data_IF_604785849299
#
_entry.id   IF_604785849299
#
_cell.length_a   1.000
_cell.length_b   1.000
_cell.length_c   1.000
_cell.angle_alpha   90.00
_cell.angle_beta   90.00
_cell.angle_gamma   90.00
#
_symmetry.space_group_name_H-M   'P 1'
#
loop_
_entity.id
_entity.type
_entity.pdbx_description
1 polymer ?
#
# COMPACT_ATOMS: atom_id res chain seq x y z
N UNK A 1 -9.28 11.10 -18.92
CA UNK A 1 -10.72 10.56 -19.76
C UNK A 1 -11.57 10.73 -18.65
N UNK A 2 -12.60 10.80 -18.83
CA UNK A 2 -13.46 10.69 -17.76
C UNK A 2 -15.02 10.03 -18.38
N UNK A 3 -15.50 8.92 -17.69
CA UNK A 3 -17.14 8.67 -17.64
C UNK A 3 -17.63 9.08 -16.44
N UNK A 4 -19.02 8.35 -16.51
CA UNK A 4 -20.27 8.91 -15.44
C UNK A 4 -21.46 8.26 -15.85
N UNK A 5 -21.59 7.36 -14.93
CA UNK A 5 -23.18 6.36 -15.02
C UNK A 5 -24.23 7.46 -14.68
N UNK A 6 -25.57 7.65 -15.29
CA UNK A 6 -26.35 8.50 -14.73
C UNK A 6 -27.55 7.43 -14.22
N UNK A 7 -27.74 7.85 -12.93
CA UNK A 7 -28.73 6.93 -12.05
C UNK A 7 -30.03 6.93 -12.53
N UNK A 8 -30.15 8.91 -12.87
CA UNK A 8 -31.85 8.57 -13.53
C UNK A 8 -32.51 7.78 -14.08
N UNK A 9 -31.36 7.24 -15.96
CA UNK A 9 -31.71 6.60 -16.83
C UNK A 9 -31.80 4.73 -16.44
N UNK A 10 -32.86 4.26 -15.50
CA UNK A 10 -33.01 3.03 -15.89
C UNK A 10 -31.88 2.61 -14.60
N UNK A 11 -31.81 3.10 -13.79
CA UNK A 11 -31.09 2.83 -12.25
C UNK A 11 -29.28 3.02 -12.66
N UNK A 12 -29.23 3.52 -13.44
CA UNK A 12 -27.44 3.53 -13.68
C UNK A 12 -27.55 2.40 -14.78
N UNK A 13 -28.54 1.23 -14.52
CA UNK A 13 -27.88 0.31 -15.59
C UNK A 13 -26.96 0.60 -16.92
N UNK A 14 -26.17 -0.55 -17.13
CA UNK A 14 -25.70 -0.32 -18.42
C UNK A 14 -25.86 -1.34 -19.76
N UNK A 15 -26.56 -0.46 -20.57
CA UNK A 15 -27.28 -0.91 -21.45
C UNK A 15 -26.21 -1.14 -22.67
N UNK A 16 -26.36 -1.51 -24.20
CA UNK A 16 -25.39 -1.91 -25.06
C UNK A 16 -24.96 -0.65 -25.41
N UNK A 17 -25.44 0.66 -25.80
CA UNK A 17 -24.97 1.97 -26.40
C UNK A 17 -23.56 2.40 -24.99
N UNK A 18 -24.42 2.04 -23.79
CA UNK A 18 -23.63 2.64 -22.72
C UNK A 18 -22.01 1.78 -22.80
N UNK A 19 -22.06 0.18 -23.12
CA UNK A 19 -21.05 -0.79 -22.52
C UNK A 19 -20.07 -0.09 -23.78
N UNK A 20 -20.57 0.36 -24.75
CA UNK A 20 -19.55 0.74 -26.85
C UNK A 20 -19.54 2.23 -26.13
N UNK A 21 -20.17 2.96 -25.52
CA UNK A 21 -19.64 4.43 -24.72
C UNK A 21 -18.23 4.05 -23.80
N UNK A 22 -18.80 3.33 -22.88
CA UNK A 22 -17.65 2.83 -21.56
C UNK A 22 -16.05 2.04 -22.46
N UNK A 23 -16.63 1.42 -23.39
CA UNK A 23 -15.52 0.81 -24.07
C UNK A 23 -14.74 1.98 -24.92
N UNK A 24 -15.13 2.51 -25.88
CA UNK A 24 -14.67 3.54 -26.45
C UNK A 24 -13.91 4.36 -25.67
N UNK A 25 -14.38 5.05 -24.30
CA UNK A 25 -13.25 6.24 -23.13
C UNK A 25 -12.19 5.09 -23.05
N UNK A 26 -12.52 3.39 -22.51
CA UNK A 26 -11.04 3.12 -22.04
C UNK A 26 -10.14 3.12 -23.55
N UNK A 27 -10.81 2.70 -24.58
CA UNK A 27 -9.75 2.69 -25.44
C UNK A 27 -9.12 4.22 -26.20
N UNK A 28 -9.85 5.23 -26.06
CA UNK A 28 -9.12 6.32 -26.27
C UNK A 28 -8.04 7.26 -25.04
N UNK A 29 -8.71 6.39 -23.64
CA UNK A 29 -7.54 6.56 -22.64
C UNK A 29 -6.23 5.32 -22.98
N UNK A 30 -6.45 4.05 -23.44
CA UNK A 30 -5.68 3.94 -23.77
C UNK A 30 -4.70 4.25 -25.23
N UNK A 31 -4.95 4.76 -26.14
CA UNK A 31 -4.18 5.21 -27.19
C UNK A 31 -3.55 6.12 -26.92
N UNK A 32 -4.13 6.93 -26.32
CA UNK A 32 -3.99 8.46 -25.46
C UNK A 32 -2.75 8.89 -24.96
N UNK A 33 -2.49 7.26 -23.63
CA UNK A 33 -1.96 7.43 -22.82
C UNK A 33 -2.57 8.72 -21.85
N UNK A 34 -3.81 8.44 -21.44
CA UNK A 34 -4.54 9.16 -20.57
C UNK A 34 -5.25 8.98 -19.66
N UNK A 35 -4.88 9.43 -18.26
CA UNK A 35 -5.70 9.16 -16.89
C UNK A 35 -7.10 8.45 -17.05
N UNK A 36 -7.59 7.40 -16.54
CA UNK A 36 -9.31 6.93 -17.21
C UNK A 36 -9.77 7.25 -15.86
N UNK A 37 -10.45 8.07 -15.26
CA UNK A 37 -11.62 8.10 -14.42
C UNK A 37 -12.97 8.20 -14.24
N UNK A 38 -13.93 6.96 -13.76
CA UNK A 38 -15.22 6.21 -13.86
C UNK A 38 -15.60 6.82 -12.44
N UNK A 39 -17.09 7.40 -12.79
CA UNK A 39 -17.82 7.82 -12.29
C UNK A 39 -19.15 6.77 -12.15
N UNK A 40 -19.06 5.74 -11.13
CA UNK A 40 -19.70 4.80 -11.15
C UNK A 40 -21.35 4.47 -10.40
N UNK A 41 -22.08 3.94 -10.60
CA UNK A 41 -23.87 3.93 -10.21
C UNK A 41 -24.29 3.20 -11.06
N UNK A 42 -24.73 2.08 -10.22
CA UNK A 42 -26.10 0.87 -10.85
C UNK A 42 -25.92 -0.31 -10.53
N UNK A 43 -26.68 -0.81 -10.93
CA UNK A 43 -27.24 -2.37 -11.00
C UNK A 43 -25.96 -3.38 -12.23
N UNK A 44 -24.83 -2.82 -12.60
CA UNK A 44 -24.59 -3.29 -13.72
C UNK A 44 -25.24 -3.73 -14.90
N UNK A 45 -25.22 -4.80 -15.32
CA UNK A 45 -25.99 -4.85 -17.04
C UNK A 45 -27.85 -4.92 -16.99
N UNK A 46 -27.90 -4.12 -17.60
CA UNK A 46 -29.52 -3.77 -18.38
C UNK A 46 -30.08 -5.26 -18.15
N UNK A 47 -31.17 -5.59 -17.34
CA UNK A 47 -31.32 -7.05 -17.45
C UNK A 47 -32.46 -7.07 -19.13
N UNK A 48 -33.15 -6.04 -19.26
CA UNK A 48 -33.97 -5.89 -21.00
C UNK A 48 -32.94 -6.50 -21.67
N UNK A 49 -31.63 -5.97 -22.09
CA UNK A 49 -30.30 -6.43 -22.90
C UNK A 49 -29.25 -7.46 -22.54
N UNK A 50 -29.56 -7.64 -20.99
CA UNK A 50 -28.43 -8.44 -20.64
C UNK A 50 -29.56 -9.98 -21.01
N UNK A 51 -30.85 -10.11 -20.98
CA UNK A 51 -31.44 -11.58 -21.48
C UNK A 51 -31.57 -12.38 -22.91
N UNK A 52 -31.42 -10.82 -23.37
CA UNK A 52 -30.73 -11.37 -24.94
C UNK A 52 -29.24 -11.62 -25.47
N UNK A 53 -29.43 -13.43 -26.04
CA UNK A 53 -27.69 -13.18 -25.99
C UNK A 53 -26.98 -13.23 -27.08
N UNK A 54 -27.84 -12.04 -28.02
CA UNK A 54 -27.14 -11.37 -29.30
C UNK A 54 -26.89 -10.24 -28.53
N UNK A 55 -27.49 -9.35 -27.50
CA UNK A 55 -26.75 -8.33 -26.71
C UNK A 55 -25.84 -8.80 -26.25
N UNK A 56 -26.05 -9.55 -24.78
CA UNK A 56 -25.48 -10.15 -24.02
C UNK A 56 -23.58 -10.32 -24.35
N UNK A 57 -23.54 -11.65 -25.41
CA UNK A 57 -22.09 -12.03 -26.20
C UNK A 57 -21.71 -11.08 -26.69
N UNK A 58 -21.56 -9.81 -27.47
CA UNK A 58 -21.46 -9.18 -27.64
C UNK A 58 -21.10 -7.81 -26.58
N UNK A 59 -21.24 -7.83 -25.31
CA UNK A 59 -20.74 -6.88 -24.36
C UNK A 59 -19.46 -7.24 -23.52
N UNK A 60 -18.63 -6.78 -24.29
CA UNK A 60 -16.97 -7.64 -24.06
C UNK A 60 -15.83 -6.66 -24.32
N UNK A 61 -14.77 -6.58 -24.27
CA UNK A 61 -13.55 -5.88 -24.58
C UNK A 61 -13.10 -4.63 -23.57
N UNK A 62 -14.17 -4.28 -22.43
CA UNK A 62 -13.65 -3.35 -21.45
C UNK A 62 -12.95 -3.97 -20.23
N UNK A 63 -12.68 -4.92 -19.80
CA UNK A 63 -12.06 -5.81 -18.73
C UNK A 63 -11.10 -5.91 -19.35
N UNK A 64 -10.40 -6.91 -20.42
CA UNK A 64 -9.54 -7.26 -21.35
C UNK A 64 -8.79 -5.42 -21.56
N UNK A 65 -9.33 -4.10 -21.98
CA UNK A 65 -8.80 -2.80 -21.94
C UNK A 65 -8.39 -2.47 -21.27
N UNK A 66 -8.93 -2.49 -19.83
CA UNK A 66 -8.97 -2.43 -18.75
C UNK A 66 -7.41 -2.92 -17.92
N UNK A 67 -7.60 -4.22 -18.04
CA UNK A 67 -6.00 -4.57 -17.98
C UNK A 67 -4.92 -4.32 -18.72
N UNK A 68 -4.90 -4.08 -19.80
CA UNK A 68 -4.28 -3.63 -20.49
C UNK A 68 -3.72 -2.14 -20.60
N UNK A 69 -4.42 -1.35 -19.88
CA UNK A 69 -4.54 -0.10 -19.35
C UNK A 69 -3.71 -0.07 -17.88
N UNK A 70 -3.94 -0.96 -16.86
CA UNK A 70 -3.62 -1.21 -15.82
C UNK A 70 -1.84 -0.90 -16.10
N UNK A 71 -1.24 -0.26 -15.10
CA UNK A 71 0.58 0.20 -14.98
C UNK A 71 0.89 0.79 -16.55
N UNK A 72 -0.21 1.20 -17.18
CA UNK A 72 0.13 2.23 -18.73
C UNK A 72 -0.30 3.77 -18.27
N UNK A 73 -1.51 3.53 -17.87
CA UNK A 73 -2.17 5.16 -17.43
C UNK A 73 -2.89 4.75 -15.97
N UNK A 74 -3.18 5.75 -15.27
CA UNK A 74 -3.53 5.80 -14.29
C UNK A 74 -5.40 5.42 -14.13
N UNK A 75 -6.00 4.42 -13.53
CA UNK A 75 -7.08 4.38 -13.35
C UNK A 75 -7.75 4.70 -12.13
N UNK A 76 -8.92 5.48 -12.27
CA UNK A 76 -9.58 5.89 -10.63
C UNK A 76 -10.94 5.18 -10.65
N UNK A 77 -11.53 4.90 -10.07
CA UNK A 77 -13.03 4.95 -9.89
C UNK A 77 -13.06 5.68 -8.76
N UNK A 78 -14.79 6.56 -8.54
CA UNK A 78 -15.27 6.69 -7.72
C UNK A 78 -17.02 5.96 -7.42
N UNK A 79 -17.28 5.21 -6.46
CA UNK A 79 -18.75 5.23 -6.06
C UNK A 79 -19.20 6.08 -5.47
N UNK A 80 -20.45 6.38 -6.29
CA UNK A 80 -21.05 8.09 -5.64
C UNK A 80 -22.23 7.38 -5.25
N UNK A 81 -22.96 5.98 -5.29
CA UNK A 81 -24.54 6.10 -5.06
C UNK A 81 -24.06 4.32 -5.05
N UNK A 82 -25.14 3.38 -5.62
CA UNK A 82 -25.12 1.95 -5.43
C UNK A 82 -24.52 1.65 -6.54
N UNK A 83 -23.11 0.68 -6.46
CA UNK A 83 -22.31 0.16 -7.80
C UNK A 83 -22.69 -1.10 -7.52
N UNK A 84 -23.66 -1.92 -7.67
CA UNK A 84 -23.27 -3.56 -7.62
C UNK A 84 -22.97 -4.22 -9.07
N UNK A 85 -22.37 -5.66 -9.06
CA UNK A 85 -21.79 -5.59 -10.60
C UNK A 85 -20.76 -5.59 -11.32
N UNK A 86 -21.06 -5.17 -12.79
CA UNK A 86 -19.75 -4.15 -13.55
C UNK A 86 -19.14 -3.19 -12.41
N UNK A 87 -19.92 -2.26 -12.10
CA UNK A 87 -19.44 -1.51 -11.19
C UNK A 87 -18.24 -1.83 -10.28
N UNK A 88 -18.49 -2.49 -9.65
CA UNK A 88 -17.40 -3.38 -8.24
C UNK A 88 -16.10 -3.77 -9.41
N UNK A 89 -16.65 -4.74 -10.66
CA UNK A 89 -15.37 -5.30 -11.50
C UNK A 89 -14.68 -4.54 -12.11
N UNK A 90 -14.80 -3.24 -11.95
CA UNK A 90 -14.56 -1.96 -12.85
C UNK A 90 -13.44 -1.38 -11.53
N UNK A 91 -13.97 -1.39 -10.56
CA UNK A 91 -13.77 -1.22 -9.22
C UNK A 91 -11.96 -1.92 -8.65
N UNK A 92 -12.34 -3.07 -8.45
CA UNK A 92 -11.30 -4.10 -8.41
C UNK A 92 -10.10 -4.31 -9.56
N UNK A 93 -10.20 -3.66 -10.80
CA UNK A 93 -9.46 -3.45 -11.57
C UNK A 93 -8.53 -2.15 -11.74
N UNK A 94 -9.18 -1.24 -10.75
CA UNK A 94 -8.37 0.36 -10.51
C UNK A 94 -7.61 0.15 -9.90
N UNK A 95 -6.64 1.32 -10.16
CA UNK A 95 -5.28 2.00 -8.90
C UNK A 95 -6.11 2.23 -8.16
N UNK A 96 -6.95 3.10 -8.10
CA UNK A 96 -7.67 3.94 -6.90
C UNK A 96 -8.80 4.11 -6.80
N UNK A 97 -9.52 3.71 -5.91
CA UNK A 97 -11.15 3.50 -5.58
C UNK A 97 -11.68 4.35 -4.32
N UNK A 98 -12.33 5.23 -4.49
CA UNK A 98 -13.25 6.03 -3.29
C UNK A 98 -14.50 5.95 -3.43
N UNK A 99 -14.75 5.39 -2.56
CA UNK A 99 -16.46 5.68 -1.97
C UNK A 99 -17.03 6.74 -1.32
N UNK A 100 -18.32 7.30 -0.96
CA UNK A 100 -19.07 8.10 -0.31
C UNK A 100 -19.92 7.33 1.25
N UNK A 101 -19.22 7.25 2.31
CA UNK A 101 -20.01 6.62 3.15
C UNK A 101 -21.72 6.79 3.27
N UNK A 102 -22.04 5.50 3.68
CA UNK A 102 -23.39 6.05 3.83
C UNK A 102 -24.46 6.05 2.65
N UNK A 103 -23.31 6.30 1.70
CA UNK A 103 -23.93 6.66 0.00
C UNK A 103 -24.10 5.49 -0.84
N UNK A 104 -22.39 5.27 -1.10
CA UNK A 104 -22.00 4.14 -1.86
C UNK A 104 -21.99 2.78 -1.40
N UNK A 105 -22.22 1.86 -2.32
CA UNK A 105 -22.43 -0.02 -2.06
C UNK A 105 -21.82 -0.45 -3.80
N UNK A 106 -21.27 -1.49 -3.08
CA UNK A 106 -20.69 -2.46 -4.23
C UNK A 106 -20.74 -3.47 -3.87
N UNK A 107 -20.63 -4.45 -4.60
CA UNK A 107 -21.10 -6.19 -4.25
C UNK A 107 -20.88 -6.57 -5.54
N UNK A 108 -20.11 -8.09 -6.03
CA UNK A 108 -20.89 -9.03 -7.44
C UNK A 108 -22.36 -8.89 -7.29
N UNK A 109 -22.80 -9.01 -6.47
CA UNK A 109 -24.30 -8.74 -6.63
C UNK A 109 -25.34 -7.97 -5.58
N UNK A 110 -26.15 -7.81 -5.78
CA UNK A 110 -27.36 -6.32 -5.17
C UNK A 110 -28.10 -7.69 -4.36
N UNK A 111 -28.55 -6.80 -3.09
CA UNK A 111 -29.55 -7.96 -2.15
C UNK A 111 -31.01 -8.51 -2.61
N UNK A 112 -31.08 -7.91 -3.86
CA UNK A 112 -32.57 -8.63 -4.76
C UNK A 112 -32.15 -10.03 -5.40
N UNK A 113 -30.64 -9.83 -5.54
CA UNK A 113 -30.08 -11.09 -6.08
C UNK A 113 -29.49 -12.27 -5.76
N UNK A 114 -28.86 -11.50 -4.53
CA UNK A 114 -28.89 -12.22 -3.40
C UNK A 114 -29.77 -13.10 -1.98
N UNK A 115 -30.74 -12.42 -1.92
CA UNK A 115 -32.50 -12.98 -1.55
C UNK A 115 -32.85 -14.02 -2.65
N UNK A 116 -33.07 -13.87 -4.26
CA UNK A 116 -33.10 -14.81 -5.05
C UNK A 116 -32.14 -15.95 -5.37
N UNK A 117 -31.55 -15.65 -4.72
CA UNK A 117 -30.31 -16.92 -5.34
C UNK A 117 -29.42 -17.37 -3.97
N UNK A 118 -29.76 -17.23 -2.90
CA UNK A 118 -29.00 -17.94 -1.72
C UNK A 118 -30.24 -17.66 -0.15
N UNK A 119 -31.38 -17.26 -0.39
CA UNK A 119 -32.41 -17.23 0.18
C UNK A 119 -32.07 -15.94 1.33
N UNK A 120 -31.11 -15.31 1.58
CA UNK A 120 -30.31 -14.32 2.15
C UNK A 120 -31.00 -12.83 2.53
N UNK A 121 -31.23 -12.70 3.77
CA UNK A 121 -31.84 -10.97 3.66
C UNK A 121 -31.14 -10.53 4.25
N UNK A 122 -30.41 -9.71 3.50
CA UNK A 122 -29.35 -8.69 3.80
C UNK A 122 -30.08 -7.28 2.96
N UNK A 123 -29.47 -5.95 4.01
CA UNK A 123 -29.32 -4.96 3.41
C UNK A 123 -27.80 -4.22 2.64
N UNK A 124 -28.27 -3.34 1.99
CA UNK A 124 -26.96 -2.84 0.84
C UNK A 124 -26.08 -2.37 1.76
N UNK A 125 -26.26 -1.44 2.74
CA UNK A 125 -24.91 -1.36 3.27
C UNK A 125 -24.19 -2.81 3.78
N UNK A 126 -24.75 -3.35 4.67
CA UNK A 126 -24.33 -4.32 5.60
C UNK A 126 -23.73 -5.44 4.33
N UNK A 127 -24.31 -5.45 3.00
CA UNK A 127 -23.69 -6.41 2.26
C UNK A 127 -22.21 -5.97 1.54
N UNK A 128 -22.66 -4.30 1.58
CA UNK A 128 -21.17 -3.79 0.49
C UNK A 128 -21.21 -2.55 0.77
N UNK A 129 -21.18 -1.57 2.01
CA UNK A 129 -20.86 -0.18 2.17
C UNK A 129 -19.35 0.11 2.80
N UNK A 130 -19.26 1.49 2.59
CA UNK A 130 -17.63 1.20 2.99
C UNK A 130 -17.24 0.57 4.59
N UNK A 131 -18.27 0.46 5.49
CA UNK A 131 -17.55 -0.33 6.50
C UNK A 131 -16.59 -2.15 5.79
N UNK A 132 -17.33 -2.62 5.03
CA UNK A 132 -16.59 -3.74 4.10
C UNK A 132 -16.09 -3.65 3.22
N UNK A 133 -15.88 -2.47 2.06
CA UNK A 133 -15.09 -2.64 1.29
C UNK A 133 -13.93 -1.65 1.34
N UNK A 134 -13.70 -0.63 2.17
CA UNK A 134 -12.91 -0.07 2.53
C UNK A 134 -12.17 -0.38 3.48
N UNK A 135 -13.22 -0.95 5.57
CA UNK A 135 -12.43 -0.92 6.23
C UNK A 135 -11.89 -2.35 6.70
N UNK A 136 -12.65 -3.33 5.65
CA UNK A 136 -12.48 -4.79 5.72
C UNK A 136 -11.53 -5.40 4.82
N UNK A 137 -12.07 -5.22 3.53
CA UNK A 137 -11.51 -5.63 2.12
C UNK A 137 -10.49 -5.45 1.41
N UNK A 138 -10.59 -3.59 2.18
CA UNK A 138 -9.35 -2.91 1.05
C UNK A 138 -9.75 -2.77 -0.19
N UNK A 139 -10.81 -2.83 -1.00
CA UNK A 139 -11.18 -2.81 -2.26
C UNK A 139 -10.93 -1.32 -2.92
N UNK A 140 -11.85 -0.59 -1.39
CA UNK A 140 -11.75 0.94 -1.18
C UNK A 140 -10.41 1.22 -1.25
N UNK A 141 -9.74 2.19 -1.30
CA UNK A 141 -8.83 3.04 -1.05
C UNK A 141 -9.14 4.34 0.10
N UNK A 142 -10.20 4.89 -0.12
CA UNK A 142 -10.59 5.61 0.84
C UNK A 142 -12.35 5.97 0.80
N UNK A 143 -12.25 5.83 1.82
CA UNK A 143 -14.14 6.41 2.13
C UNK A 143 -14.53 7.80 2.74
N UNK A 144 -15.07 8.39 2.00
CA UNK A 144 -14.74 10.08 2.31
C UNK A 144 -16.23 10.22 2.89
N UNK A 145 -16.79 11.33 2.96
CA UNK A 145 -18.04 11.98 3.60
C UNK A 145 -18.99 12.22 2.71
N UNK A 146 -18.49 13.04 1.01
CA UNK A 146 -19.66 13.34 0.35
C UNK A 146 -18.33 12.92 -0.94
N UNK A 147 -19.42 13.98 -2.11
CA UNK A 147 -19.07 13.46 -3.38
C UNK A 147 -17.52 14.64 -3.98
N UNK A 148 -17.71 15.73 -2.96
CA UNK A 148 -16.88 16.59 -3.31
C UNK A 148 -15.76 16.14 -2.81
N UNK A 149 -15.85 15.35 -1.48
CA UNK A 149 -14.55 15.32 -0.55
C UNK A 149 -13.59 13.90 -1.40
N UNK A 150 -14.50 13.29 -2.41
CA UNK A 150 -14.22 11.90 -3.57
C UNK A 150 -13.37 12.93 -4.52
N UNK A 151 -14.07 13.65 -4.93
CA UNK A 151 -13.64 14.34 -6.60
C UNK A 151 -12.09 15.30 -6.15
N UNK A 152 -12.17 15.87 -4.66
CA UNK A 152 -10.75 16.04 -4.37
C UNK A 152 -9.99 15.34 -4.07
N UNK A 153 -10.12 13.94 -3.63
CA UNK A 153 -9.10 12.35 -2.78
C UNK A 153 -8.81 12.65 -4.95
N UNK A 154 -9.67 12.26 -6.03
CA UNK A 154 -9.49 11.79 -7.00
C UNK A 154 -8.35 12.68 -7.77
N UNK A 155 -8.11 14.35 -7.34
CA UNK A 155 -7.39 14.99 -7.61
C UNK A 155 -6.17 14.77 -7.63
N UNK A 156 -6.55 14.99 -5.86
CA UNK A 156 -5.17 14.48 -4.96
C UNK A 156 -4.36 13.14 -5.42
N UNK A 157 -4.81 12.24 -5.71
CA UNK A 157 -4.16 10.53 -5.58
C UNK A 157 -3.51 11.24 -7.46
N UNK A 158 -4.28 12.00 -8.30
CA UNK A 158 -3.42 11.71 -9.80
C UNK A 158 -2.45 12.97 -9.71
N UNK A 159 -2.28 13.60 -9.33
CA UNK A 159 -1.67 14.55 -8.61
C UNK A 159 0.37 14.38 -8.19
N UNK A 160 -0.03 13.14 -7.87
CA UNK A 160 1.17 12.32 -7.14
C UNK A 160 1.84 11.79 -8.35
N UNK A 161 1.43 11.38 -9.55
CA UNK A 161 1.37 10.45 -10.79
C UNK A 161 1.27 11.43 -12.22
N UNK A 162 2.56 10.73 -13.27
CA UNK A 162 2.16 11.39 -14.50
C UNK A 162 1.16 10.80 -15.35
N UNK A 163 0.84 11.22 -16.24
CA UNK A 163 -0.39 10.82 -17.25
C UNK A 163 -0.34 9.34 -17.84
N UNK A 164 0.81 9.32 -18.09
CA UNK A 164 0.85 7.42 -17.67
C UNK A 164 2.86 6.99 -17.28
N UNK A 165 3.20 5.74 -17.75
CA UNK A 165 4.48 5.24 -17.22
C UNK A 165 5.59 5.71 -18.23
N UNK A 166 5.79 6.61 -18.91
CA UNK A 166 6.15 6.78 -20.12
C UNK A 166 6.59 8.76 -19.82
N UNK A 167 5.69 9.20 -19.16
CA UNK A 167 5.73 10.56 -18.87
C UNK A 167 6.59 10.72 -17.62
N UNK A 168 7.62 11.63 -17.04
CA UNK A 168 8.15 11.74 -15.95
C UNK A 168 6.95 12.48 -14.91
N UNK A 169 7.72 12.08 -13.95
CA UNK A 169 7.00 12.46 -12.55
C UNK A 169 6.90 13.66 -12.44
N UNK A 170 5.58 14.12 -11.54
CA UNK A 170 5.21 15.63 -12.03
C UNK A 170 5.89 16.41 -10.04
N UNK A 171 6.77 16.79 -10.07
CA UNK A 171 7.33 17.57 -9.41
C UNK A 171 6.92 18.88 -9.39
N UNK A 172 6.72 19.76 -8.02
CA UNK A 172 5.82 20.85 -8.07
C UNK A 172 6.78 22.09 -7.27
N UNK A 173 6.70 23.14 -7.46
CA UNK A 173 7.85 24.09 -6.56
C UNK A 173 7.38 23.98 -4.98
N UNK A 174 8.39 23.60 -4.45
CA UNK A 174 8.12 23.65 -2.60
C UNK A 174 9.29 24.76 -1.89
N UNK A 175 8.72 25.43 -1.23
CA UNK A 175 9.53 26.70 0.27
C UNK A 175 9.86 26.03 1.05
N UNK A 176 9.47 24.40 1.52
CA UNK A 176 9.60 23.66 2.70
C UNK A 176 11.64 23.65 2.35
N UNK A 177 12.30 23.65 3.25
CA UNK A 177 13.63 23.91 2.93
C UNK A 177 14.46 22.29 2.93
N UNK A 178 15.00 21.93 1.82
CA UNK A 178 15.57 21.02 2.02
C UNK A 178 16.20 20.22 3.40
N UNK A 179 17.26 21.09 4.08
CA UNK A 179 18.33 21.18 5.07
C UNK A 179 17.27 21.14 6.04
N UNK A 180 15.66 21.35 6.60
CA UNK A 180 15.23 21.53 7.60
C UNK A 180 15.21 20.50 8.17
N UNK A 181 15.41 20.82 9.51
CA UNK A 181 16.07 19.90 11.03
C UNK A 181 14.85 19.58 11.56
N UNK A 182 14.63 18.32 11.66
CA UNK A 182 13.07 17.85 12.11
C UNK A 182 13.88 17.32 13.61
N UNK A 183 13.87 17.90 14.65
CA UNK A 183 14.06 17.72 16.28
C UNK A 183 12.59 16.46 16.56
N UNK A 184 11.36 17.11 16.58
CA UNK A 184 10.79 16.58 16.45
C UNK A 184 10.75 14.87 16.77
N UNK A 185 11.30 14.36 15.65
CA UNK A 185 11.40 13.37 15.44
C UNK A 185 12.19 12.17 16.68
N UNK A 186 12.68 12.76 17.63
CA UNK A 186 13.47 12.65 18.66
C UNK A 186 12.26 12.35 19.65
N UNK A 187 11.66 13.28 19.97
CA UNK A 187 10.16 12.93 20.50
C UNK A 187 9.45 12.13 20.02
N UNK A 188 9.04 12.13 18.93
CA UNK A 188 7.85 11.02 17.81
C UNK A 188 8.66 9.75 18.46
N UNK A 189 9.43 9.07 18.33
CA UNK A 189 9.84 7.57 17.97
C UNK A 189 10.53 7.68 19.79
N UNK A 190 9.89 6.69 20.57
CA UNK A 190 10.57 6.49 21.68
C UNK A 190 11.62 5.55 21.65
N UNK A 191 13.05 5.75 22.69
CA UNK A 191 14.09 4.74 22.81
C UNK A 191 13.42 3.25 23.09
N UNK A 192 12.20 3.39 24.24
CA UNK A 192 11.53 2.32 24.42
C UNK A 192 11.07 1.32 23.31
N UNK A 193 11.87 0.52 22.64
CA UNK A 193 11.12 -0.42 21.85
C UNK A 193 9.73 -1.40 21.92
N UNK A 194 9.30 -0.59 23.43
CA UNK A 194 7.98 -1.28 23.90
C UNK A 194 6.66 -0.20 24.04
N UNK A 195 7.45 1.01 23.72
CA UNK A 195 6.24 2.14 23.90
C UNK A 195 6.06 2.51 22.06
N UNK A 196 4.15 2.39 21.88
CA UNK A 196 4.35 2.14 20.54
C UNK A 196 4.07 4.06 20.62
N UNK A 197 4.20 4.32 19.14
CA UNK A 197 4.35 5.58 18.09
C UNK A 197 3.33 5.86 17.28
N UNK A 198 2.94 6.52 16.58
CA UNK A 198 2.22 6.53 15.37
C UNK A 198 3.29 7.48 14.02
N UNK A 199 3.45 6.35 13.47
CA UNK A 199 4.31 6.49 12.38
C UNK A 199 3.77 7.60 11.82
N UNK A 200 2.78 7.66 11.45
CA UNK A 200 2.47 9.04 10.50
C UNK A 200 2.85 10.40 10.66
N UNK A 201 3.45 10.24 11.86
CA UNK A 201 3.62 12.08 12.47
C UNK A 201 4.83 11.77 11.81
N UNK A 202 6.32 10.76 11.70
CA UNK A 202 7.16 10.50 11.09
C UNK A 202 7.19 10.57 9.67
N UNK A 203 6.35 10.28 8.64
CA UNK A 203 5.58 10.70 7.61
C UNK A 203 5.69 11.85 7.33
N UNK A 204 4.84 12.12 8.08
CA UNK A 204 4.29 14.12 7.78
C UNK A 204 5.81 14.94 8.25
N UNK A 205 6.51 14.77 8.96
CA UNK A 205 7.88 15.25 9.64
C UNK A 205 8.81 15.66 8.60
N UNK A 206 9.28 14.48 7.90
CA UNK A 206 9.80 14.46 6.85
C UNK A 206 9.75 14.68 5.09
N UNK A 207 8.58 14.67 5.01
CA UNK A 207 7.41 15.36 3.79
C UNK A 207 7.15 16.35 3.84
N UNK A 208 7.33 16.88 2.71
CA UNK A 208 7.25 18.56 2.30
C UNK A 208 5.63 18.77 3.01
N UNK A 209 5.87 19.72 3.69
CA UNK A 209 4.38 20.20 4.13
C UNK A 209 3.11 20.12 3.46
N UNK A 210 2.00 19.16 4.17
CA UNK A 210 0.57 19.09 3.58
C UNK A 210 0.55 18.00 2.74
N UNK A 211 2.19 17.42 1.96
CA UNK A 211 1.71 16.77 0.94
C UNK A 211 1.39 14.77 1.14
N UNK A 212 1.47 14.54 2.43
CA UNK A 212 0.77 13.16 2.70
C UNK A 212 -0.23 13.10 2.47
N UNK A 213 -0.30 11.85 1.71
CA UNK A 213 -1.59 11.18 1.30
C UNK A 213 -1.90 9.51 1.59
N UNK A 214 -2.34 9.59 2.30
CA UNK A 214 -3.04 8.07 2.67
C UNK A 214 -3.35 7.17 2.28
N UNK A 215 -3.14 6.07 1.76
CA UNK A 215 -4.26 5.17 0.94
C UNK A 215 -4.44 3.92 1.91
N UNK A 216 -5.40 3.47 1.99
CA UNK A 216 -6.08 2.42 2.80
C UNK A 216 -5.35 2.98 4.19
N UNK A 217 -6.33 4.03 4.54
CA UNK A 217 -5.87 3.99 6.55
C UNK A 217 -6.55 3.36 7.39
N UNK A 218 -7.79 2.44 7.07
CA UNK A 218 -8.50 2.04 7.48
C UNK A 218 -8.07 0.40 7.26
N UNK A 219 -7.80 -0.31 6.31
CA UNK A 219 -7.62 -1.19 6.32
C UNK A 219 -6.11 -1.80 6.18
N UNK A 220 -5.96 -2.56 6.65
CA UNK A 220 -4.19 -3.60 7.41
C UNK A 220 -3.51 -1.99 7.90
N UNK A 221 -3.91 -1.42 9.13
CA UNK A 221 -3.95 -0.16 9.67
C UNK A 221 -2.74 -0.69 10.50
N UNK A 222 -1.70 -2.02 10.87
CA UNK A 222 -0.78 -1.97 10.89
C UNK A 222 0.56 -1.71 9.90
N UNK A 223 0.29 -1.49 8.77
CA UNK A 223 1.25 -1.07 7.98
C UNK A 223 0.23 0.44 7.23
N UNK A 224 1.26 1.55 7.16
CA UNK A 224 0.72 2.48 6.33
C UNK A 224 1.57 2.81 4.72
N UNK A 225 0.33 3.02 3.96
CA UNK A 225 0.90 3.45 2.95
C UNK A 225 0.34 4.32 2.11
N UNK A 226 1.19 5.57 1.87
CA UNK A 226 1.03 7.00 1.37
C UNK A 226 1.99 7.35 0.38
N UNK A 227 1.14 8.49 -0.21
CA UNK A 227 2.34 8.94 -1.28
C UNK A 227 2.04 10.28 -0.29
N UNK A 228 4.00 10.95 -0.59
CA UNK A 228 4.08 12.43 0.28
C UNK A 228 4.96 12.82 -1.27
N UNK A 229 5.46 13.72 -0.94
CA UNK A 229 6.53 14.52 -1.42
C UNK A 229 7.81 15.11 -0.59
N UNK A 230 9.08 15.31 -1.74
CA UNK A 230 10.28 15.52 -0.81
C UNK A 230 11.20 16.44 -2.09
N UNK A 231 11.42 17.32 -1.37
CA UNK A 231 11.59 18.54 -2.72
C UNK A 231 10.98 18.47 -3.32
N UNK A 232 9.40 18.86 -3.47
CA UNK A 232 8.57 18.36 -4.61
C UNK A 232 8.21 17.47 -5.08
N UNK A 233 8.93 16.59 -5.39
CA UNK A 233 8.97 14.76 -6.27
C UNK A 233 8.70 13.64 -5.49
N UNK A 234 7.48 13.53 -5.96
CA UNK A 234 6.29 12.71 -5.36
C UNK A 234 7.03 11.50 -5.20
N UNK A 235 6.89 10.62 -4.22
CA UNK A 235 7.15 9.23 -3.53
C UNK A 235 6.19 8.39 -2.98
N UNK A 236 6.26 7.48 -2.85
CA UNK A 236 5.65 6.45 -1.49
C UNK A 236 6.46 5.94 -0.67
N UNK A 237 5.68 6.06 0.36
CA UNK A 237 5.91 5.63 1.58
C UNK A 237 5.38 4.04 2.51
N UNK A 238 6.05 3.04 2.31
CA UNK A 238 5.49 1.98 3.06
C UNK A 238 6.16 1.82 4.50
N UNK A 239 5.36 2.11 5.66
CA UNK A 239 6.06 2.06 7.20
C UNK A 239 4.97 1.18 8.06
N UNK A 240 5.70 0.67 9.34
CA UNK A 240 5.26 -0.33 10.13
C UNK A 240 4.66 1.03 10.97
N UNK A 241 3.31 0.48 11.68
CA UNK A 241 2.57 1.31 12.41
C UNK A 241 2.45 0.47 14.01
N UNK A 242 3.24 0.92 14.13
CA UNK A 242 3.57 0.45 15.63
C UNK A 242 2.04 0.26 16.84
N UNK A 243 1.48 1.85 16.69
CA UNK A 243 0.57 1.56 17.69
C UNK A 243 -0.54 0.06 17.13
N UNK A 244 -0.54 -0.69 15.90
CA UNK A 244 -1.14 -1.53 15.36
C UNK A 244 -0.48 -3.12 14.85
N UNK A 245 -0.70 -3.85 16.26
CA UNK A 245 -0.26 -5.35 16.30
C UNK A 245 1.60 -4.85 16.15
N UNK A 246 1.65 -4.24 16.84
CA UNK A 246 2.99 -3.66 17.11
C UNK A 246 3.71 -3.45 15.59
N UNK A 247 3.26 -3.07 14.52
CA UNK A 247 3.85 -3.00 13.53
C UNK A 247 3.91 -4.39 12.66
N UNK A 248 3.36 -5.54 13.15
CA UNK A 248 3.86 -7.17 12.51
C UNK A 248 2.96 -7.11 11.02
N UNK A 249 3.44 -7.55 10.19
CA UNK A 249 3.31 -7.74 8.94
C UNK A 249 2.25 -9.02 9.13
N UNK A 250 0.90 -8.75 9.07
CA UNK A 250 -0.66 -10.33 8.56
C UNK A 250 -0.60 -9.98 7.30
N UNK A 251 -1.53 -10.76 6.68
CA UNK A 251 -1.77 -11.29 5.30
C UNK A 251 -2.05 -10.15 4.74
N UNK A 252 -3.16 -9.22 5.12
CA UNK A 252 -3.42 -7.92 4.55
C UNK A 252 -2.52 -7.29 4.76
N UNK A 253 -1.40 -7.12 5.81
CA UNK A 253 -0.40 -5.99 5.35
C UNK A 253 0.49 -6.24 3.95
N UNK A 254 0.30 -7.95 4.13
CA UNK A 254 0.93 -8.08 3.23
C UNK A 254 0.73 -7.80 1.48
N UNK A 255 -0.84 -7.57 1.20
CA UNK A 255 -1.33 -7.23 0.50
C UNK A 255 -1.10 -6.05 0.13
N UNK A 256 -1.48 -5.28 1.06
CA UNK A 256 -1.79 -3.91 1.43
C UNK A 256 -0.16 -3.13 0.41
N UNK A 257 0.92 -3.97 1.21
CA UNK A 257 2.05 -3.52 0.62
C UNK A 257 2.81 -3.56 -0.46
N UNK A 258 2.34 -5.07 -1.22
CA UNK A 258 2.61 -5.78 -2.31
C UNK A 258 2.28 -4.56 -3.31
N UNK A 259 0.61 -4.46 -3.18
CA UNK A 259 -0.11 -3.62 -4.80
C UNK A 259 0.65 -2.43 -4.32
N UNK A 260 1.04 -1.72 -3.14
CA UNK A 260 1.85 -0.25 -3.39
C UNK A 260 2.50 -0.49 -3.94
N UNK A 261 3.29 -1.22 -3.89
CA UNK A 261 5.17 -1.50 -4.53
C UNK A 261 4.72 -1.19 -5.87
N UNK A 262 3.93 -2.34 -6.43
CA UNK A 262 3.52 -2.45 -7.77
C UNK A 262 2.94 -1.19 -8.04
N UNK A 263 2.26 -0.18 -7.86
CA UNK A 263 1.76 1.11 -8.19
C UNK A 263 2.70 2.16 -8.54
N UNK A 264 3.86 2.14 -7.35
CA UNK A 264 4.77 3.07 -7.18
C UNK A 264 5.49 2.91 -8.63
N UNK A 265 6.03 1.12 -8.62
CA UNK A 265 7.04 1.20 -9.69
C UNK A 265 6.14 1.01 -10.88
N UNK A 266 5.12 0.97 -11.47
CA UNK A 266 4.83 1.04 -12.65
C UNK A 266 4.81 2.82 -12.92
N UNK A 267 4.34 3.39 -11.96
CA UNK A 267 4.33 5.15 -12.40
C UNK A 267 5.94 5.46 -11.98
N UNK A 268 6.92 5.34 -11.41
CA UNK A 268 8.36 5.70 -11.41
C UNK A 268 7.81 5.92 -9.84
N UNK A 269 7.62 5.83 -9.15
CA UNK A 269 7.40 6.48 -8.06
C UNK A 269 8.69 5.72 -6.96
N UNK A 270 9.70 6.85 -6.68
CA UNK A 270 10.65 5.89 -5.76
C UNK A 270 9.76 5.66 -4.58
N UNK A 271 10.34 4.50 -3.61
CA UNK A 271 9.77 3.56 -2.42
C UNK A 271 10.62 4.08 -1.62
N UNK A 272 10.28 4.36 -0.29
CA UNK A 272 10.48 4.94 0.95
C UNK A 272 10.11 3.71 2.16
N UNK A 273 10.82 2.55 2.86
CA UNK A 273 10.47 2.02 3.81
C UNK A 273 11.21 2.37 5.25
N UNK A 274 9.97 3.10 5.91
CA UNK A 274 10.46 3.09 7.52
C UNK A 274 9.91 2.22 8.52
N UNK A 275 11.14 1.27 8.55
CA UNK A 275 10.96 0.32 8.93
C UNK A 275 10.99 0.19 11.07
N UNK A 276 9.92 -0.54 11.19
CA UNK A 276 10.37 -0.90 12.85
C UNK A 276 9.27 -2.41 12.93
N UNK A 277 9.45 -2.80 12.68
CA UNK A 277 8.98 -4.44 12.79
C UNK A 277 9.45 -5.58 13.12
N UNK A 278 8.36 -6.36 14.10
CA UNK A 278 8.91 -7.38 14.99
C UNK A 278 8.94 -8.72 13.98
N UNK A 279 8.43 -8.49 12.92
CA UNK A 279 8.61 -9.85 12.13
C UNK A 279 6.95 -10.03 11.29
N UNK A 280 6.75 -11.27 10.58
CA UNK A 280 5.43 -11.74 10.43
C UNK A 280 4.62 -11.86 11.62
N UNK A 281 3.03 -11.99 11.40
CA UNK A 281 2.43 -12.59 12.21
C UNK A 281 2.36 -13.92 12.25
N UNK A 282 2.58 -14.60 13.37
CA UNK A 282 2.81 -16.16 14.06
C UNK A 282 1.20 -16.75 14.58
N UNK A 283 1.75 -18.03 14.68
CA UNK A 283 0.44 -18.77 14.93
C UNK A 283 -1.00 -19.37 14.46
N UNK A 284 -1.81 -20.32 14.68
CA UNK A 284 -2.66 -20.32 13.89
C UNK A 284 -3.34 -20.30 12.64
N UNK A 285 -3.88 -18.33 13.51
CA UNK A 285 -5.02 -17.50 12.48
C UNK A 285 -4.48 -17.09 11.45
N UNK A 286 -2.54 -16.80 11.59
CA UNK A 286 -1.70 -16.19 10.23
C UNK A 286 -1.30 -17.27 9.49
N UNK A 287 -1.26 -18.32 9.74
CA UNK A 287 -1.47 -19.70 8.93
C UNK A 287 -2.25 -19.94 7.95
N UNK A 288 -3.96 -19.51 8.67
CA UNK A 288 -4.97 -20.01 8.32
C UNK A 288 -5.14 -18.52 6.84
N UNK A 289 -4.69 -17.46 7.23
CA UNK A 289 -4.81 -16.66 6.78
C UNK A 289 -4.11 -16.51 5.12
N UNK A 290 -3.56 -17.66 5.26
CA UNK A 290 -2.18 -17.92 4.24
C UNK A 290 -1.02 -17.01 3.82
N UNK A 291 -0.40 -16.48 4.95
CA UNK A 291 0.32 -15.60 5.21
C UNK A 291 1.55 -15.92 4.54
N UNK A 292 1.73 -17.10 4.59
CA UNK A 292 3.41 -17.50 3.57
C UNK A 292 3.19 -16.93 1.63
N UNK A 293 1.58 -17.40 1.42
CA UNK A 293 1.57 -16.62 -0.11
C UNK A 293 1.83 -15.56 -0.28
N UNK A 294 1.27 -14.51 0.58
CA UNK A 294 1.09 -13.59 0.74
C UNK A 294 2.39 -12.54 1.16
N UNK A 295 3.01 -12.73 1.86
CA UNK A 295 4.74 -12.65 2.34
C UNK A 295 5.59 -12.95 1.26
N UNK A 296 5.03 -13.87 0.23
CA UNK A 296 5.95 -14.35 -1.16
C UNK A 296 5.94 -13.42 -1.98
N UNK A 297 4.55 -12.53 -2.28
CA UNK A 297 4.28 -11.68 -2.80
C UNK A 297 5.19 -10.72 -2.43
N UNK A 298 5.47 -10.09 -1.46
CA UNK A 298 5.98 -8.80 -0.96
C UNK A 298 7.40 -9.09 -1.83
N UNK A 299 7.93 -9.98 -1.21
CA UNK A 299 8.89 -10.52 -1.78
C UNK A 299 9.21 -10.04 -3.34
N UNK A 300 8.00 -10.80 -4.44
CA UNK A 300 7.86 -10.81 -5.44
C UNK A 300 8.05 -9.83 -5.82
N UNK A 301 7.63 -8.42 -5.59
CA UNK A 301 6.76 -7.27 -6.10
C UNK A 301 8.32 -6.76 -5.37
N UNK A 302 8.80 -6.54 -4.78
CA UNK A 302 10.65 -5.78 -4.45
C UNK A 302 11.36 -6.47 -4.90
N UNK A 303 11.31 -7.75 -5.48
CA UNK A 303 12.40 -8.18 -6.74
C UNK A 303 12.12 -7.60 -7.92
N UNK A 304 11.08 -7.43 -8.42
CA UNK A 304 10.78 -6.52 -9.47
C UNK A 304 10.86 -5.36 -9.73
N UNK A 305 10.71 -4.70 -8.77
CA UNK A 305 10.57 -2.69 -8.71
C UNK A 305 12.09 -2.29 -9.44
N UNK A 306 11.65 -1.41 -10.31
CA UNK A 306 12.76 -0.68 -10.66
C UNK A 306 13.54 0.75 -10.69
N UNK A 307 12.13 1.17 -9.44
CA UNK A 307 12.29 2.42 -8.90
C UNK A 307 13.12 2.55 -7.92
N UNK A 308 13.84 3.64 -7.53
CA UNK A 308 14.60 3.54 -6.00
C UNK A 308 13.98 3.35 -5.07
N UNK A 309 14.64 2.39 -4.02
CA UNK A 309 14.17 2.06 -2.87
C UNK A 309 15.39 2.46 -1.73
N UNK A 310 15.02 3.29 -0.62
CA UNK A 310 15.61 3.70 0.63
C UNK A 310 15.03 3.44 1.64
N UNK A 311 15.35 2.17 2.74
CA UNK A 311 15.13 1.75 3.60
C UNK A 311 15.84 2.41 4.92
N UNK A 312 14.99 2.66 6.06
CA UNK A 312 15.76 3.27 7.25
C UNK A 312 14.87 2.98 8.08
N UNK A 313 15.75 1.91 8.76
CA UNK A 313 15.40 1.29 10.15
C UNK A 313 15.53 2.09 11.60
N UNK A 314 14.21 2.38 12.07
CA UNK A 314 14.01 3.10 13.15
C UNK A 314 14.15 2.82 14.47
N UNK A 315 13.98 1.57 14.52
CA UNK A 315 14.27 0.51 16.11
C UNK A 315 13.74 -0.76 15.49
N UNK A 316 12.94 -1.58 15.63
CA UNK A 316 13.10 -3.21 15.12
C UNK A 316 13.13 -3.51 13.92
N UNK A 317 13.76 -4.18 12.95
CA UNK A 317 14.08 -5.02 12.25
C UNK A 317 14.12 -6.13 12.00
N UNK A 318 13.52 -6.88 12.55
CA UNK A 318 13.57 -8.74 13.00
C UNK A 318 12.46 -9.88 12.05
N UNK A 319 13.54 -10.95 11.77
CA UNK A 319 13.54 -11.89 10.93
C UNK A 319 13.05 -11.05 9.72
N UNK A 320 12.28 -12.38 9.21
CA UNK A 320 11.75 -12.31 7.50
C UNK A 320 11.12 -10.74 7.22
N UNK A 321 9.93 -10.13 8.28
CA UNK A 321 9.86 -8.46 8.07
C UNK A 321 10.86 -7.69 7.78
N UNK A 322 11.74 -7.84 8.20
CA UNK A 322 13.13 -6.87 7.63
C UNK A 322 13.25 -7.14 6.60
N UNK A 323 13.31 -8.05 5.99
CA UNK A 323 13.95 -8.39 4.31
C UNK A 323 12.43 -7.74 3.63
N UNK A 324 10.98 -8.08 4.13
CA UNK A 324 9.84 -7.43 3.55
C UNK A 324 9.64 -5.74 3.21
N UNK A 325 9.81 -5.24 4.35
CA UNK A 325 10.44 -3.92 4.47
C UNK A 325 11.74 -3.44 3.71
N UNK A 326 12.07 -4.49 2.77
CA UNK A 326 13.82 -3.78 1.72
C UNK A 326 15.12 -3.33 2.62
N UNK A 327 14.64 -4.21 3.68
CA UNK A 327 16.05 -4.05 4.73
C UNK A 327 17.16 -4.69 4.37
N UNK A 328 18.36 -4.19 4.72
CA UNK A 328 19.42 -4.51 4.74
C UNK A 328 19.68 -4.89 2.84
N UNK A 329 20.86 -5.88 2.44
CA UNK A 329 21.39 -6.11 1.58
C UNK A 329 20.05 -7.38 0.20
N UNK A 330 19.61 -7.57 1.20
CA UNK A 330 18.52 -9.06 0.33
C UNK A 330 17.56 -8.21 -1.02
N UNK A 331 17.50 -7.11 -1.10
CA UNK A 331 16.65 -6.60 -2.46
C UNK A 331 17.40 -5.41 -3.02
N UNK A 332 18.96 -5.01 -2.39
CA UNK A 332 19.87 -4.38 -3.14
C UNK A 332 18.95 -2.97 -3.38
N UNK A 333 18.42 -2.64 -2.07
CA UNK A 333 18.26 -0.93 -1.94
C UNK A 333 19.53 -0.05 -2.50
N UNK A 334 18.91 0.84 -2.60
CA UNK A 334 19.61 2.49 -3.05
C UNK A 334 20.30 2.65 -2.03
N UNK A 335 19.87 3.01 -0.72
CA UNK A 335 20.30 2.83 0.22
C UNK A 335 19.82 1.98 1.58
N UNK A 336 20.24 1.15 2.40
CA UNK A 336 19.80 1.07 3.66
C UNK A 336 20.18 1.56 4.97
N UNK A 337 19.96 2.40 5.89
CA UNK A 337 20.64 2.97 7.00
C UNK A 337 19.54 2.81 8.19
N UNK A 338 20.08 3.47 8.99
CA UNK A 338 19.55 3.26 10.54
C UNK A 338 19.39 4.10 11.33
N UNK A 339 18.68 4.68 12.34
CA UNK A 339 19.02 5.42 13.31
C UNK A 339 19.72 4.46 14.73
N UNK A 340 19.72 5.44 15.66
CA UNK A 340 20.95 5.06 16.61
C UNK A 340 20.11 3.70 18.02
N UNK A 341 18.83 4.15 17.33
CA UNK A 341 17.52 3.13 18.20
C UNK A 341 17.44 1.62 17.51
N UNK A 342 18.29 1.88 16.17
CA UNK A 342 17.50 0.35 15.61
C UNK A 342 18.31 -0.46 15.89
N UNK A 343 17.44 -1.97 16.37
CA UNK A 343 17.86 -3.47 16.64
C UNK A 343 17.22 -4.01 15.69
N UNK A 344 18.54 -5.02 14.64
CA UNK A 344 18.02 -5.80 13.50
C UNK A 344 18.88 -7.06 14.23
N UNK A 345 17.70 -8.28 14.10
CA UNK A 345 18.12 -9.75 14.42
C UNK A 345 16.93 -10.17 13.58
N UNK A 346 17.31 -11.60 13.83
CA UNK A 346 16.62 -13.07 13.34
C UNK A 346 15.46 -12.89 14.21
N UNK A 347 14.94 -12.59 15.31
CA UNK A 347 13.96 -12.58 16.21
C UNK A 347 13.84 -11.35 17.39
N UNK A 348 12.88 -11.46 18.46
CA UNK A 348 13.23 -10.67 19.57
C UNK A 348 14.37 -11.67 20.71
N UNK A 349 15.23 -11.07 21.06
CA UNK A 349 16.49 -11.84 21.95
C UNK A 349 15.55 -12.73 23.06
N UNK A 350 14.51 -12.08 23.67
CA UNK A 350 13.86 -12.94 24.31
C UNK A 350 13.27 -14.40 24.06
N UNK A 351 12.68 -13.79 22.99
CA UNK A 351 12.41 -15.23 22.54
C UNK A 351 13.68 -15.96 21.45
N UNK A 352 14.68 -15.79 21.63
CA UNK A 352 15.49 -16.73 20.85
C UNK A 352 16.52 -17.18 22.13
N UNK A 353 16.31 -16.56 23.25
CA UNK A 353 16.76 -17.45 24.66
C UNK A 353 15.18 -18.37 24.73
N UNK A 354 14.64 -18.04 24.65
CA UNK A 354 13.31 -19.00 25.34
C UNK A 354 13.48 -20.09 24.67
N UNK A 355 13.73 -20.23 22.83
CA UNK A 355 13.49 -21.27 22.09
C UNK A 355 15.19 -21.78 22.48
N UNK A 356 16.29 -21.12 22.14
CA UNK A 356 17.52 -22.25 22.20
C UNK A 356 18.18 -22.64 23.57
N UNK A 357 17.89 -21.94 24.29
CA UNK A 357 18.37 -21.50 26.14
C UNK A 357 17.65 -22.11 26.88
N UNK A 358 16.80 -22.36 26.64
CA UNK A 358 15.42 -22.96 27.82
C UNK A 358 16.25 -23.78 28.35
N UNK A 359 16.33 -24.98 28.42
CA UNK A 359 17.30 -26.26 29.01
C UNK A 359 18.46 -25.88 29.77
N UNK A 360 18.88 -24.88 29.61
CA UNK A 360 19.93 -23.58 30.31
C UNK A 360 19.73 -23.06 31.00
N UNK A 361 18.45 -22.37 31.45
CA UNK A 361 18.44 -21.62 31.98
C UNK A 361 17.78 -22.16 33.05
N UNK A 362 16.41 -23.21 32.53
CA UNK A 362 15.69 -23.96 33.75
C UNK A 362 16.31 -25.11 34.50
N UNK A 363 17.68 -25.46 34.06
CA UNK A 363 18.82 -26.15 34.93
C UNK A 363 19.60 -25.04 35.63
N UNK A 364 19.25 -23.88 35.91
CA UNK A 364 20.14 -23.04 37.08
C UNK A 364 19.70 -22.99 38.33
N UNK A 365 20.68 -22.56 38.97
CA UNK A 365 19.99 -22.66 40.51
C UNK A 365 19.33 -21.27 40.61
N UNK A 366 19.55 -20.02 39.94
CA UNK A 366 18.69 -19.13 39.37
C UNK A 366 18.17 -19.30 38.33
N UNK A 367 16.94 -19.32 37.48
CA UNK A 367 16.96 -19.66 36.24
C UNK A 367 16.49 -18.33 35.80
N UNK A 368 16.22 -17.54 36.57
CA UNK A 368 15.55 -16.18 35.99
C UNK A 368 16.85 -15.29 35.82
N UNK A 369 17.97 -15.27 36.53
CA UNK A 369 19.29 -14.78 37.03
C UNK A 369 19.61 -15.02 35.81
N UNK A 370 19.91 -16.42 35.33
CA UNK A 370 20.23 -16.71 34.69
C UNK A 370 20.15 -16.66 32.70
N UNK A 371 18.53 -16.85 33.07
CA UNK A 371 17.81 -16.44 31.86
C UNK A 371 18.01 -14.58 31.42
N UNK A 372 18.05 -13.76 32.35
CA UNK A 372 18.40 -12.24 31.90
C UNK A 372 19.81 -12.40 31.54
N UNK A 373 20.80 -12.94 32.59
CA UNK A 373 22.19 -12.81 31.53
C UNK A 373 22.31 -13.28 30.17
N UNK A 374 21.60 -14.21 30.13
CA UNK A 374 21.60 -14.74 28.05
C UNK A 374 21.61 -13.38 27.52
N UNK A 375 19.96 -12.71 28.10
CA UNK A 375 19.19 -11.75 26.83
C UNK A 375 20.41 -10.53 27.43
N UNK A 376 21.01 -10.48 28.18
CA UNK A 376 21.91 -9.36 27.97
C UNK A 376 23.00 -9.41 27.29
N UNK A 377 23.63 -10.45 26.78
CA UNK A 377 24.66 -10.93 26.35
C UNK A 377 24.38 -11.20 25.29
N UNK A 378 23.25 -11.36 24.56
CA UNK A 378 22.73 -10.95 23.06
C UNK A 378 22.46 -9.57 22.84
N UNK A 379 21.55 -8.72 23.63
CA UNK A 379 21.42 -7.84 23.28
C UNK A 379 22.76 -6.78 22.91
N UNK A 380 23.99 -7.28 23.83
CA UNK A 380 25.28 -6.72 23.46
C UNK A 380 25.67 -6.53 21.86
N UNK A 381 25.27 -7.63 21.52
CA UNK A 381 25.54 -7.69 20.16
C UNK A 381 24.58 -6.92 19.21
N UNK A 382 23.71 -6.51 19.09
CA UNK A 382 22.98 -5.66 18.98
C UNK A 382 23.08 -4.66 18.22
N UNK A 383 22.28 -3.71 17.99
CA UNK A 383 22.38 -2.15 17.44
C UNK A 383 22.93 -2.35 16.01
N UNK A 384 22.49 -0.68 15.87
CA UNK A 384 22.71 0.02 14.09
C UNK A 384 24.71 0.01 13.95
N UNK A 385 25.40 0.34 14.89
CA UNK A 385 26.71 0.08 14.46
C UNK A 385 27.38 -1.02 14.02
N UNK A 386 26.64 -2.04 15.32
CA UNK A 386 27.15 -3.27 14.54
C UNK A 386 27.08 -4.23 13.42
N UNK A 387 25.16 -3.59 12.87
CA UNK A 387 25.01 -3.48 11.67
C UNK A 387 25.59 -3.01 10.49
N UNK A 388 26.24 -1.88 10.45
CA UNK A 388 26.96 -1.09 9.94
C UNK A 388 28.19 -1.83 9.44
N UNK A 389 29.04 -2.48 10.78
CA UNK A 389 30.70 -2.58 10.83
C UNK A 389 30.80 -4.00 9.87
N UNK A 390 29.75 -4.63 9.55
CA UNK A 390 29.60 -5.90 8.42
C UNK A 390 28.89 -5.71 7.38
N UNK A 391 28.40 -4.06 6.90
CA UNK A 391 28.21 -3.73 5.67
C UNK A 391 26.47 -4.06 5.56
N UNK A 392 25.74 -4.66 6.84
CA UNK A 392 24.90 -4.98 6.50
C UNK A 392 23.51 -4.23 6.62
N UNK A 393 24.14 -2.93 6.78
CA UNK A 393 23.50 -1.18 6.47
C UNK A 393 24.82 -0.38 6.31
N UNK A 394 23.87 0.71 4.75
CA UNK A 394 25.19 1.77 4.73
C UNK A 394 25.96 2.43 5.83
N UNK A 395 25.14 3.23 7.02
CA UNK A 395 25.81 3.82 7.64
C UNK A 395 24.25 4.31 8.67
N UNK A 396 24.92 4.61 9.59
CA UNK A 396 23.59 5.05 11.31
C UNK A 396 23.59 6.69 10.86
N UNK A 397 22.68 6.95 10.40
CA UNK A 397 22.10 8.47 10.44
C UNK A 397 21.60 9.13 11.77
N UNK A 398 21.96 10.02 12.01
CA UNK A 398 21.09 11.30 12.44
C UNK A 398 19.26 11.42 12.52
N UNK A 399 18.63 10.67 13.24
CA UNK A 399 17.01 11.16 12.97
C UNK A 399 16.89 12.38 12.79
N UNK A 400 17.32 13.34 12.97
CA UNK A 400 16.57 15.23 12.62
C UNK A 400 17.46 15.03 11.12
N UNK A 401 18.11 14.42 10.42
CA UNK A 401 18.41 14.67 9.25
C UNK A 401 18.03 13.76 8.34
N UNK A 402 17.04 12.95 8.57
CA UNK A 402 16.62 12.06 8.03
C UNK A 402 15.31 12.70 6.90
N UNK A 403 15.15 14.04 6.95
CA UNK A 403 14.51 14.60 5.29
C UNK A 403 15.57 14.90 4.30
N UNK A 404 16.63 15.40 4.67
CA UNK A 404 17.80 15.68 4.09
C UNK A 404 18.72 14.71 3.26
N UNK A 405 18.91 13.78 4.21
CA UNK A 405 19.15 12.02 3.88
C UNK A 405 18.69 11.75 2.31
N UNK A 406 17.09 11.75 2.90
CA UNK A 406 16.55 11.54 2.00
C UNK A 406 16.12 12.11 0.70
N UNK A 407 16.25 13.06 0.64
CA UNK A 407 16.04 14.39 -0.36
C UNK A 407 17.40 13.86 -0.96
N UNK A 408 18.64 14.49 -0.80
CA UNK A 408 20.05 13.93 -1.75
C UNK A 408 20.40 12.94 -2.17
N UNK A 409 19.96 11.51 -1.33
CA UNK A 409 20.08 9.69 -1.58
C UNK A 409 18.89 9.94 -3.29
N UNK A 410 17.85 10.65 -3.36
CA UNK A 410 16.59 10.76 -4.45
C UNK A 410 17.41 11.26 -5.65
N UNK A 411 18.15 12.14 -5.18
CA UNK A 411 18.71 13.41 -6.23
C UNK A 411 19.79 12.58 -6.91
N UNK A 412 20.39 11.34 -5.80
CA UNK A 412 21.65 10.79 -6.68
C UNK A 412 21.39 9.83 -7.32
N UNK A 413 19.86 9.31 -6.83
CA UNK A 413 19.78 7.74 -7.72
C UNK A 413 19.43 8.35 -9.12
N UNK A 414 19.50 7.28 -10.07
CA UNK A 414 18.37 7.26 -11.49
C UNK A 414 17.00 7.01 -11.26
N UNK A 415 16.54 7.75 -12.12
CA UNK A 415 15.10 7.29 -12.15
C UNK A 415 14.44 6.24 -11.97
N UNK A 416 15.20 4.72 -12.81
CA UNK A 416 14.53 3.95 -12.68
C UNK A 416 16.34 2.76 -12.67
N UNK A 417 16.56 1.50 -12.01
CA UNK A 417 17.62 0.85 -11.93
C UNK A 417 17.87 0.06 -13.70
N UNK A 418 18.72 0.19 -14.43
CA UNK A 418 19.10 -0.32 -15.56
C UNK A 418 18.56 -2.03 -15.04
N UNK A 419 17.48 -2.27 -15.79
CA UNK A 419 17.24 -3.87 -16.21
C UNK A 419 18.05 -4.36 -16.96
N UNK A 420 18.76 -5.76 -16.89
CA UNK A 420 18.91 -6.28 -18.33
C UNK A 420 17.94 -6.71 -18.98
N UNK A 421 17.04 -6.72 -18.80
CA UNK A 421 15.46 -7.00 -19.71
C UNK A 421 15.19 -5.92 -20.11
N UNK A 422 14.47 -6.28 -21.38
CA UNK A 422 13.99 -4.81 -22.08
C UNK A 422 12.88 -4.27 -21.30
N UNK A 423 12.95 -3.02 -21.45
CA UNK A 423 11.73 -2.68 -20.28
C UNK A 423 10.45 -2.84 -20.83
N UNK A 424 9.31 -3.44 -20.13
CA UNK A 424 8.33 -3.63 -20.66
C UNK A 424 6.99 -2.78 -19.61
N UNK A 425 5.68 -2.44 -20.09
CA UNK A 425 5.11 -2.02 -18.97
C UNK A 425 4.17 -2.95 -18.01
N UNK A 426 4.54 -2.94 -16.55
CA UNK A 426 4.04 -3.41 -15.69
C UNK A 426 3.16 -3.37 -15.34
N UNK A 427 1.99 -4.09 -15.41
CA UNK A 427 0.67 -4.49 -15.08
C UNK A 427 0.66 -4.56 -13.27
N UNK A 428 -0.34 -3.51 -12.86
CA UNK A 428 -0.74 -4.25 -11.12
C UNK A 428 -1.99 -4.73 -11.02
N UNK A 429 -1.67 -5.61 -10.42
CA UNK A 429 -2.30 -6.93 -10.54
C UNK A 429 -3.38 -6.75 -9.09
N UNK A 430 -4.48 -6.66 -8.91
CA UNK A 430 -5.44 -6.64 -8.04
C UNK A 430 -5.17 -6.97 -6.90
N UNK A 431 -5.82 -6.82 -5.79
CA UNK A 431 -5.01 -7.15 -4.27
C UNK A 431 -5.71 -8.92 -4.27
#
# INVERSE_FOLDING_TARGET
VVTAHDFTVLGGSTGVVGADKTNRAVTLATDRGLPLVMLLEGGGHRIQDGQDSRHFSRTTGVFDRMAHLSGWSPMVTALLGVGFAGPTNYSAMADFVVMVRGQSTMGLAGPALVKAGMGEEIDKETLGGAAVQADKNGIADLAVDSEAEAFEAIRRFLSYLPANCREPLPIVETDDPVDRISEDLLDIVPSNLRKPYDIRKVIETVSDKGSVFEIKPTYAANIVTSFARLDGRPVGFIANQPMRMAGMLDAKACEKSAHFIALCDAYGLPLIFLVDVPGFAIGSAAEKSGLGRRSGRVFYELSHATVPRISIVLRKGYGAGYFAMAGGRSFDADACVAWPTAEICAMSVEGAVDVAYRRDYEAAEDPAARRQQLVDTFKSQLGALRAAEHFGIDTVIDPTKTRSFLIETLAACPPRRRSTHPPKIRSISPI
#
